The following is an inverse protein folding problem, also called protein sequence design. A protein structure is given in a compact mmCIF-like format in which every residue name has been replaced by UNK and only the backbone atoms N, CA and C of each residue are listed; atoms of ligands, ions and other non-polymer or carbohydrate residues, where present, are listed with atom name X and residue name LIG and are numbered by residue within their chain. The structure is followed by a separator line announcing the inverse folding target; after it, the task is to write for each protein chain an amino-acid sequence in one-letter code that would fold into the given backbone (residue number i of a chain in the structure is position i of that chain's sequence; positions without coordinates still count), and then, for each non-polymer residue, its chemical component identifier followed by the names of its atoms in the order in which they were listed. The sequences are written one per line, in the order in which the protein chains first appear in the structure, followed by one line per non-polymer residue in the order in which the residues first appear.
data_IF_030444776962
#
_entry.id   IF_030444776962
#
_cell.length_a   1.000
_cell.length_b   1.000
_cell.length_c   1.000
_cell.angle_alpha   90.00
_cell.angle_beta   90.00
_cell.angle_gamma   90.00
#
_symmetry.space_group_name_H-M   'P 1'
#
loop_
_entity.id
_entity.type
_entity.pdbx_description
1 polymer ?
#
# COMPACT_ATOMS: atom_id res chain seq x y z
N UNK A 1 5.66 15.66 -16.27
CA UNK A 1 4.70 14.59 -16.47
C UNK A 1 4.31 14.69 -15.33
N UNK A 2 2.78 14.56 -15.17
CA UNK A 2 2.44 15.47 -13.79
C UNK A 2 1.31 13.92 -13.60
N UNK A 3 0.17 14.30 -12.15
CA UNK A 3 -0.46 13.09 -11.87
C UNK A 3 -1.52 12.70 -12.96
N UNK A 4 -1.75 13.55 -14.24
CA UNK A 4 -2.69 13.19 -14.98
C UNK A 4 -2.29 12.19 -15.65
N UNK A 5 -1.02 11.67 -15.89
CA UNK A 5 -0.68 10.59 -16.34
C UNK A 5 -0.77 9.01 -15.23
N UNK A 6 -1.04 9.33 -14.13
CA UNK A 6 -1.28 8.25 -13.24
C UNK A 6 -2.16 7.62 -13.82
N UNK A 7 -2.34 6.24 -14.33
CA UNK A 7 -3.36 5.34 -15.06
C UNK A 7 -3.69 4.85 -13.82
N UNK A 8 -5.22 5.26 -13.29
CA UNK A 8 -5.74 4.86 -11.89
C UNK A 8 -5.84 3.46 -12.57
N UNK A 9 -6.53 2.94 -13.89
CA UNK A 9 -6.95 1.81 -13.98
C UNK A 9 -5.89 0.34 -13.79
N UNK A 10 -4.44 1.20 -14.49
CA UNK A 10 -3.41 0.13 -13.99
C UNK A 10 -3.28 0.04 -12.56
N UNK A 11 -2.94 0.72 -12.03
CA UNK A 11 -3.23 0.50 -10.47
C UNK A 11 -4.05 -0.22 -9.86
N UNK A 12 -5.46 -0.07 -10.13
CA UNK A 12 -6.09 -1.14 -9.78
C UNK A 12 -6.33 -2.51 -9.94
N UNK A 13 -5.60 -2.79 -11.91
CA UNK A 13 -5.98 -4.25 -12.12
C UNK A 13 -4.56 -4.76 -11.49
N UNK A 14 -3.48 -3.97 -11.67
CA UNK A 14 -2.34 -4.77 -10.47
C UNK A 14 -2.66 -5.07 -9.47
N UNK A 15 -3.35 -4.26 -8.78
CA UNK A 15 -3.37 -4.76 -7.16
C UNK A 15 -4.52 -6.09 -6.87
N UNK A 16 -5.89 -5.90 -7.74
CA UNK A 16 -6.49 -6.77 -8.04
C UNK A 16 -6.24 -8.26 -8.30
N UNK A 17 -5.05 -8.23 -9.18
CA UNK A 17 -3.83 -9.28 -9.16
C UNK A 17 -3.67 -10.04 -8.32
N UNK A 18 -2.85 -9.05 -7.47
CA UNK A 18 -2.44 -9.05 -6.22
C UNK A 18 -3.83 -10.31 -5.23
N UNK A 19 -4.19 -9.45 -5.19
CA UNK A 19 -5.42 -9.56 -4.43
C UNK A 19 -6.18 -11.07 -4.62
N UNK A 20 -5.98 -11.17 -5.61
CA UNK A 20 -6.96 -12.40 -5.83
C UNK A 20 -5.82 -13.88 -5.34
N UNK A 21 -4.78 -13.70 -5.45
CA UNK A 21 -4.27 -15.27 -4.28
C UNK A 21 -4.39 -14.93 -3.28
N UNK A 22 -5.57 -14.32 -2.49
CA UNK A 22 -6.09 -14.17 -1.47
C UNK A 22 -7.23 -14.45 -1.27
N UNK A 23 -7.76 -15.02 -0.98
CA UNK A 23 -9.54 -15.24 -1.30
C UNK A 23 -10.00 -15.42 0.10
N UNK A 24 -11.33 -15.80 0.01
CA UNK A 24 -11.91 -15.59 1.05
C UNK A 24 -11.39 -16.27 2.21
N UNK A 25 -11.16 -17.53 2.05
CA UNK A 25 -10.58 -18.71 2.86
C UNK A 25 -9.44 -18.56 3.57
N UNK A 26 -8.32 -17.34 3.25
CA UNK A 26 -7.24 -16.66 3.34
C UNK A 26 -7.40 -15.87 4.72
N UNK A 27 -8.79 -14.85 4.14
CA UNK A 27 -8.94 -14.14 5.77
C UNK A 27 -9.44 -14.40 6.24
N UNK A 28 -10.88 -15.34 6.66
CA UNK A 28 -11.13 -16.14 7.14
C UNK A 28 -10.26 -17.00 8.58
N UNK A 29 -9.05 -17.46 7.86
CA UNK A 29 -8.01 -18.16 8.33
C UNK A 29 -7.55 -17.51 9.22
N UNK A 30 -7.53 -15.98 9.55
CA UNK A 30 -6.91 -15.08 10.29
C UNK A 30 -7.74 -14.47 11.24
N UNK A 31 -9.06 -14.10 11.59
CA UNK A 31 -9.77 -14.05 12.31
C UNK A 31 -9.85 -14.82 13.36
N UNK A 32 -10.05 -14.24 14.52
CA UNK A 32 -10.67 -12.88 14.61
C UNK A 32 -8.60 -11.84 14.75
N UNK A 33 -8.15 -12.24 14.96
CA UNK A 33 -7.14 -11.10 14.71
C UNK A 33 -5.74 -11.27 14.30
N UNK A 34 -5.65 -12.50 13.44
CA UNK A 34 -4.07 -12.78 13.18
C UNK A 34 -3.24 -11.57 12.03
N UNK A 35 -2.41 -11.32 11.67
CA UNK A 35 -1.77 -10.80 11.07
C UNK A 35 -1.84 -11.07 9.37
N UNK A 36 -2.27 -10.46 8.52
CA UNK A 36 -2.17 -11.30 7.35
C UNK A 36 -0.52 -11.07 6.42
N UNK A 37 0.40 -11.79 7.39
CA UNK A 37 1.64 -11.49 6.92
C UNK A 37 2.14 -11.72 5.53
N UNK A 38 1.71 -12.77 4.80
CA UNK A 38 1.79 -13.29 3.82
C UNK A 38 1.47 -12.44 2.61
N UNK A 39 0.27 -11.66 2.46
CA UNK A 39 -0.49 -10.40 2.16
C UNK A 39 0.23 -9.22 2.19
N UNK A 40 0.74 -8.83 3.67
CA UNK A 40 1.59 -7.85 3.14
C UNK A 40 2.75 -7.84 3.19
N UNK A 41 3.31 -8.74 3.05
CA UNK A 41 4.74 -9.09 2.42
C UNK A 41 4.84 -9.16 0.76
N UNK A 42 3.60 -9.81 -0.06
CA UNK A 42 3.19 -9.61 -1.07
C UNK A 42 3.41 -8.43 -1.66
N UNK A 43 2.20 -7.30 -0.34
CA UNK A 43 2.31 -6.26 -0.95
C UNK A 43 3.76 -5.23 -1.15
N UNK A 44 4.34 -5.16 0.28
CA UNK A 44 5.65 -4.87 0.24
C UNK A 44 6.63 -4.99 -0.91
N UNK A 45 6.37 -5.92 -1.27
CA UNK A 45 7.38 -6.70 -2.64
C UNK A 45 7.40 -5.64 -3.93
N UNK A 46 5.89 -5.86 -3.98
CA UNK A 46 5.52 -4.96 -5.25
C UNK A 46 5.61 -3.39 -4.87
N UNK A 47 5.47 -2.50 -4.19
CA UNK A 47 5.90 -1.69 -3.57
C UNK A 47 4.57 -0.94 -3.48
N UNK A 48 3.67 -1.38 -3.20
CA UNK A 48 1.98 -0.78 -2.86
C UNK A 48 2.39 -0.17 -1.29
N UNK A 49 3.24 -0.46 -0.32
CA UNK A 49 2.83 -0.03 1.19
C UNK A 49 3.44 1.31 1.01
N UNK A 50 4.55 1.60 -0.03
CA UNK A 50 5.41 2.94 -0.02
C UNK A 50 5.30 3.83 -1.26
N UNK A 51 3.58 3.57 -1.82
CA UNK A 51 2.94 4.45 -2.72
C UNK A 51 3.21 6.10 -2.37
N UNK A 52 2.97 6.43 -1.56
CA UNK A 52 2.52 7.84 -1.31
C UNK A 52 4.23 8.48 -1.12
N UNK A 53 5.45 7.40 -1.51
CA UNK A 53 6.55 8.17 -0.43
C UNK A 53 7.30 8.13 -2.08
N UNK A 54 7.65 9.86 -1.84
CA UNK A 54 8.52 9.79 -2.66
C UNK A 54 9.72 8.91 -3.42
N UNK A 55 10.27 8.88 -4.88
CA UNK A 55 10.94 8.10 -5.56
C UNK A 55 12.69 8.01 -4.49
N UNK A 56 13.26 9.33 -4.00
CA UNK A 56 14.23 9.71 -3.73
C UNK A 56 14.07 8.85 -2.00
N UNK A 57 13.02 8.32 -1.95
CA UNK A 57 13.89 7.49 -0.57
C UNK A 57 12.65 5.99 -1.10
N UNK A 58 12.76 5.82 -2.19
CA UNK A 58 12.88 4.14 -2.87
C UNK A 58 10.49 4.06 -2.87
N UNK A 59 10.18 4.99 -2.75
CA UNK A 59 8.67 4.92 -2.66
C UNK A 59 7.90 5.04 -4.26
N UNK A 60 6.57 5.07 -4.39
CA UNK A 60 5.96 5.16 -5.97
C UNK A 60 5.94 6.64 -6.22
N UNK A 61 5.83 7.45 -5.39
CA UNK A 61 5.30 9.12 -5.58
C UNK A 61 4.11 9.08 -6.38
N UNK A 62 3.18 8.07 -5.73
CA UNK A 62 1.52 8.15 -6.12
C UNK A 62 0.82 9.38 -5.76
N UNK A 63 -0.09 9.71 -6.28
CA UNK A 63 -0.74 10.86 -5.31
C UNK A 63 -1.99 10.03 -4.59
N UNK A 64 -2.61 11.25 -3.63
CA UNK A 64 -3.74 10.52 -3.02
C UNK A 64 -4.64 9.77 -3.33
N UNK A 65 -5.34 10.34 -5.04
CA UNK A 65 -6.04 9.31 -5.55
C UNK A 65 -5.65 7.92 -5.80
N UNK A 66 -4.13 7.59 -6.17
CA UNK A 66 -3.70 6.24 -6.60
C UNK A 66 -3.41 5.65 -5.13
N UNK A 67 -3.39 6.02 -4.14
CA UNK A 67 -3.45 5.49 -2.77
C UNK A 67 -4.64 5.03 -2.66
N UNK A 68 -5.63 5.88 -3.11
CA UNK A 68 -7.21 5.64 -2.72
C UNK A 68 -7.93 4.14 -3.44
N UNK A 69 -6.94 3.90 -4.42
CA UNK A 69 -7.21 2.81 -5.56
C UNK A 69 -6.63 1.44 -4.76
N UNK A 70 -5.88 1.85 -4.15
CA UNK A 70 -5.08 0.55 -3.70
C UNK A 70 -5.89 0.20 -2.71
N UNK A 71 -6.47 0.98 -1.49
CA UNK A 71 -7.18 0.35 -0.25
C UNK A 71 -8.34 -0.06 -1.31
N UNK A 72 -9.62 0.63 -1.89
CA UNK A 72 -10.31 0.42 -2.24
C UNK A 72 -10.51 -1.10 -2.94
N UNK A 73 -9.26 -1.35 -3.75
CA UNK A 73 -9.62 -2.59 -4.26
C UNK A 73 -9.12 -3.71 -3.19
N UNK A 74 -8.13 -3.14 -2.31
CA UNK A 74 -8.50 -4.52 -1.52
C UNK A 74 -9.46 -4.47 -0.87
N UNK A 75 -10.39 -3.42 -0.31
CA UNK A 75 -11.54 -3.78 0.51
C UNK A 75 -12.49 -4.88 -0.44
N UNK A 76 -12.55 -3.95 -2.12
CA UNK A 76 -13.64 -4.49 -2.85
C UNK A 76 -13.20 -6.30 -3.11
N UNK A 77 -12.46 -6.43 -2.80
CA UNK A 77 -11.39 -7.83 -2.96
C UNK A 77 -11.94 -8.66 -1.75
N UNK A 78 -12.46 -8.51 -0.86
CA UNK A 78 -12.85 -9.16 -0.02
C UNK A 78 -11.58 -9.07 1.35
N UNK A 79 -10.59 -8.36 1.23
CA UNK A 79 -9.33 -8.32 1.80
C UNK A 79 -9.54 -6.94 2.96
N UNK A 80 -8.50 -7.58 3.88
CA UNK A 80 -8.52 -6.04 4.68
C UNK A 80 -7.74 -5.20 4.56
N UNK A 81 -7.76 -4.19 4.27
CA UNK A 81 -6.74 -3.27 3.78
C UNK A 81 -5.94 -2.20 5.10
N UNK A 82 -6.62 -3.11 6.34
CA UNK A 82 -5.65 -2.01 7.52
C UNK A 82 -3.93 -1.92 7.83
N UNK A 83 -3.93 -3.02 7.27
CA UNK A 83 -1.79 -2.70 7.40
C UNK A 83 -1.34 -1.80 6.60
N UNK A 84 -2.09 -2.02 5.50
CA UNK A 84 -1.12 -1.13 3.85
C UNK A 84 -1.99 0.53 4.55
N UNK A 85 -2.72 0.09 5.09
CA UNK A 85 -3.32 2.02 5.57
C UNK A 85 -2.55 2.39 6.76
N UNK A 86 -2.50 1.35 7.81
CA UNK A 86 -2.10 2.04 9.29
C UNK A 86 -0.15 2.69 8.53
N UNK A 87 0.17 1.63 7.59
CA UNK A 87 1.82 1.84 6.96
C UNK A 87 1.78 3.20 6.01
N UNK A 88 0.89 3.68 5.54
CA UNK A 88 0.45 4.93 4.76
C UNK A 88 0.87 5.96 5.20
N UNK A 89 0.01 5.79 6.62
CA UNK A 89 -0.14 7.29 7.09
C UNK A 89 0.59 7.24 8.65
N UNK A 90 1.70 6.43 8.67
CA UNK A 90 2.52 6.29 9.35
C UNK A 90 4.00 6.59 9.09
N UNK A 91 4.26 6.59 7.70
CA UNK A 91 4.66 7.12 6.88
C UNK A 91 4.73 8.34 6.50
N UNK A 92 3.91 8.44 6.13
CA UNK A 92 3.01 10.11 5.85
C UNK A 92 3.48 10.76 6.99
N UNK A 93 3.44 10.72 8.38
CA UNK A 93 3.99 11.40 9.30
C UNK A 93 5.22 11.61 9.48
N UNK A 94 5.88 10.33 9.30
CA UNK A 94 7.00 10.58 9.17
C UNK A 94 8.00 11.08 8.07
N UNK A 95 7.27 11.41 6.84
CA UNK A 95 7.84 12.13 5.52
C UNK A 95 7.33 13.64 6.24
N UNK A 96 6.13 14.12 6.76
CA UNK A 96 6.08 15.86 7.17
C UNK A 96 6.92 15.85 8.22
N UNK A 97 6.75 15.16 8.81
CA UNK A 97 7.30 15.58 10.46
C UNK A 97 9.01 15.03 10.58
N UNK A 98 8.98 13.71 10.48
CA UNK A 98 10.83 13.69 10.72
C UNK A 98 11.28 14.51 10.21
N UNK A 99 12.91 14.27 10.78
CA UNK A 99 14.21 15.30 10.45
C UNK A 99 14.52 14.50 9.02
N UNK A 100 15.56 15.07 8.50
CA UNK A 100 16.23 14.33 7.33
C UNK A 100 16.78 12.76 7.53
N UNK A 101 17.38 12.33 8.79
CA UNK A 101 18.16 11.38 8.70
C UNK A 101 17.14 10.58 9.68
N UNK A 102 15.86 10.65 9.53
CA UNK A 102 14.56 9.71 9.77
C UNK A 102 13.86 9.10 8.58
N UNK A 103 13.65 10.27 7.47
CA UNK A 103 13.11 10.21 6.37
C UNK A 103 14.64 9.23 5.78
N UNK A 104 15.22 9.21 5.90
CA UNK A 104 16.12 8.46 5.27
C UNK A 104 16.55 6.58 5.84
N UNK A 105 16.59 7.11 7.35
CA UNK A 105 16.52 5.62 7.89
C UNK A 105 15.20 4.44 7.57
N UNK A 106 13.84 5.21 7.71
CA UNK A 106 12.15 5.04 7.82
C UNK A 106 11.63 4.65 6.67
N UNK A 107 12.34 5.35 5.49
CA UNK A 107 11.02 5.46 5.08
C UNK A 107 11.42 4.67 3.52
N UNK A 108 12.76 3.89 3.56
CA UNK A 108 13.00 3.24 2.39
C UNK A 108 12.78 1.77 2.89
#
# INVERSE_FOLDING_TARGET
MNRDHEDLDVIRAEVRRLCDKYGNEYWRSLEPSTYPEEFVTELTAQGWLGALIPTEYGGGSLSLGGASVILEEISASGGNPSACHAQMYVMGTVLRHGSDEQKKEYLP
#
